data_IF_275990278723
#
_entry.id   IF_275990278723
#
_cell.length_a   1.000
_cell.length_b   1.000
_cell.length_c   1.000
_cell.angle_alpha   90.00
_cell.angle_beta   90.00
_cell.angle_gamma   90.00
#
_symmetry.space_group_name_H-M   'P 1'
#
loop_
_entity.id
_entity.type
_entity.pdbx_description
1 polymer ?
#
# COMPACT_ATOMS: atom_id res chain seq x y z
N UNK A 1 -93.06 -42.72 -1.85
CA UNK A 1 -93.32 -41.93 -1.22
C UNK A 1 -92.33 -40.74 -0.90
N UNK A 2 -92.79 -39.00 -1.30
CA UNK A 2 -93.87 -38.42 -1.01
C UNK A 2 -93.65 -36.85 -1.05
N UNK A 3 -94.47 -36.03 -1.83
CA UNK A 3 -94.69 -34.58 -2.20
C UNK A 3 -93.31 -33.86 -2.37
N UNK A 4 -92.97 -33.22 -2.81
CA UNK A 4 -93.73 -31.83 -3.77
C UNK A 4 -93.81 -30.59 -2.85
N UNK A 5 -93.92 -29.59 -2.53
CA UNK A 5 -93.47 -28.63 -3.80
C UNK A 5 -93.42 -26.85 -3.38
N UNK A 6 -93.23 -25.85 -4.13
CA UNK A 6 -93.07 -24.86 -4.26
C UNK A 6 -93.55 -23.72 -3.36
N UNK A 7 -93.64 -22.63 -3.61
CA UNK A 7 -94.74 -21.23 -3.15
C UNK A 7 -94.27 -20.70 -1.82
N UNK A 8 -94.09 -19.25 -1.65
CA UNK A 8 -93.75 -17.71 -2.35
C UNK A 8 -94.21 -16.92 -1.21
N UNK A 9 -93.71 -15.46 -1.23
CA UNK A 9 -93.95 -14.14 -0.47
C UNK A 9 -94.06 -14.52 0.88
N UNK A 10 -93.81 -13.35 1.95
CA UNK A 10 -93.65 -11.71 1.50
C UNK A 10 -93.89 -11.02 2.94
N UNK A 11 -92.99 -10.02 3.02
CA UNK A 11 -92.69 -8.96 4.04
C UNK A 11 -93.76 -9.27 5.59
N UNK A 12 -92.47 -9.40 6.78
CA UNK A 12 -93.32 -8.41 8.07
C UNK A 12 -91.97 -7.40 8.03
N UNK A 13 -92.06 -6.10 8.19
CA UNK A 13 -91.85 -5.25 8.98
C UNK A 13 -91.49 -5.20 10.56
N UNK A 14 -90.41 -5.08 11.27
CA UNK A 14 -90.21 -3.95 12.20
C UNK A 14 -88.92 -4.02 12.91
N UNK A 15 -88.90 -2.98 13.46
CA UNK A 15 -87.81 -2.73 15.11
C UNK A 15 -86.28 -2.93 14.94
N UNK A 16 -86.04 -1.44 14.51
CA UNK A 16 -84.73 -0.96 15.70
C UNK A 16 -84.96 -1.14 17.04
N UNK A 17 -84.12 -1.72 17.92
CA UNK A 17 -83.34 -0.98 19.05
C UNK A 17 -82.02 -1.14 19.16
N UNK A 18 -81.20 -0.13 19.75
CA UNK A 18 -79.77 0.00 19.29
C UNK A 18 -79.16 -0.90 21.04
N UNK A 19 -78.49 -1.73 21.34
CA UNK A 19 -77.48 -1.41 21.73
C UNK A 19 -76.02 -1.20 21.63
N UNK A 20 -75.61 0.19 21.99
CA UNK A 20 -74.50 0.43 21.73
C UNK A 20 -73.17 -0.57 22.70
N UNK A 21 -72.45 -1.58 21.77
CA UNK A 21 -71.53 -2.16 22.84
C UNK A 21 -70.07 -1.56 22.03
N UNK A 22 -69.20 -1.10 22.59
CA UNK A 22 -67.70 -0.65 22.40
C UNK A 22 -66.86 -1.74 21.48
N UNK A 23 -66.95 0.04 20.78
CA UNK A 23 -66.59 0.34 18.98
C UNK A 23 -64.57 0.52 19.30
N UNK A 24 -64.47 0.72 20.80
CA UNK A 24 -62.57 1.05 21.24
C UNK A 24 -62.04 -0.96 20.97
N UNK A 25 -62.55 -1.74 21.49
CA UNK A 25 -61.89 -3.07 21.66
C UNK A 25 -62.55 -3.53 20.28
N UNK A 26 -62.55 -3.49 19.41
CA UNK A 26 -62.53 -3.54 17.74
C UNK A 26 -61.64 -3.06 17.02
N UNK A 27 -61.70 -1.71 17.52
CA UNK A 27 -60.81 -1.01 16.17
C UNK A 27 -59.09 -1.47 17.19
N UNK A 28 -59.02 -1.32 18.55
CA UNK A 28 -57.76 -2.06 19.34
C UNK A 28 -57.61 -3.20 18.96
N UNK A 29 -57.95 -4.28 18.85
CA UNK A 29 -58.16 -5.23 17.75
C UNK A 29 -57.27 -5.39 16.38
N UNK A 30 -58.27 -4.35 15.58
CA UNK A 30 -57.88 -4.57 14.42
C UNK A 30 -56.47 -3.76 14.15
N UNK A 31 -55.96 -2.24 14.67
CA UNK A 31 -54.98 -1.82 14.98
C UNK A 31 -53.89 -3.15 15.88
N UNK A 32 -53.30 -3.57 16.38
CA UNK A 32 -52.63 -5.09 17.52
C UNK A 32 -52.61 -6.14 16.13
N UNK A 33 -53.61 -6.57 15.66
CA UNK A 33 -53.46 -7.40 14.10
C UNK A 33 -52.94 -6.75 13.17
N UNK A 34 -52.88 -5.75 12.63
CA UNK A 34 -52.35 -5.41 11.85
C UNK A 34 -50.87 -4.78 12.34
N UNK A 35 -50.43 -4.13 13.30
CA UNK A 35 -48.89 -4.08 14.04
C UNK A 35 -48.22 -5.36 13.98
N UNK A 36 -49.01 -6.29 14.08
CA UNK A 36 -48.05 -7.62 14.38
C UNK A 36 -47.91 -8.01 12.76
N UNK A 37 -48.94 -8.42 12.46
CA UNK A 37 -48.67 -8.42 10.85
C UNK A 37 -47.40 -7.74 10.06
N UNK A 38 -47.45 -6.43 10.36
CA UNK A 38 -45.87 -5.85 10.09
C UNK A 38 -44.50 -6.04 10.14
N UNK A 39 -44.59 -6.53 11.73
CA UNK A 39 -43.86 -6.86 12.78
C UNK A 39 -43.38 -8.07 11.87
N UNK A 40 -43.88 -9.09 11.44
CA UNK A 40 -43.96 -10.36 11.45
C UNK A 40 -42.82 -10.09 10.01
N UNK A 41 -44.27 -9.59 9.05
CA UNK A 41 -43.44 -9.44 7.61
C UNK A 41 -42.03 -8.55 7.71
N UNK A 42 -41.74 -7.48 8.67
CA UNK A 42 -40.45 -7.29 8.84
C UNK A 42 -39.72 -8.16 9.55
N UNK A 43 -39.66 -8.95 10.36
CA UNK A 43 -38.69 -9.63 10.50
C UNK A 43 -38.41 -10.82 9.39
N UNK A 44 -39.28 -11.29 8.50
CA UNK A 44 -39.09 -12.73 7.44
C UNK A 44 -38.17 -11.36 6.28
N UNK A 45 -38.87 -10.18 6.48
CA UNK A 45 -37.93 -9.48 4.91
C UNK A 45 -36.19 -9.28 5.84
N UNK A 46 -36.10 -9.23 6.81
CA UNK A 46 -34.38 -8.79 7.41
C UNK A 46 -33.57 -9.46 6.98
N UNK A 47 -34.00 -11.03 7.32
CA UNK A 47 -32.94 -12.00 6.74
C UNK A 47 -32.62 -12.46 5.43
N UNK A 48 -33.75 -11.98 4.85
CA UNK A 48 -33.67 -11.94 3.05
C UNK A 48 -32.70 -10.78 2.38
N UNK A 49 -33.02 -9.14 3.31
CA UNK A 49 -32.11 -8.33 3.13
C UNK A 49 -30.61 -8.44 3.23
N UNK A 50 -30.58 -8.97 4.57
CA UNK A 50 -29.12 -9.30 4.93
C UNK A 50 -28.18 -10.70 4.23
N UNK A 51 -28.85 -11.42 3.18
CA UNK A 51 -28.66 -12.55 2.65
C UNK A 51 -28.60 -11.57 0.93
N UNK A 52 -29.51 -10.51 0.62
CA UNK A 52 -28.93 -9.62 -0.79
C UNK A 52 -28.05 -9.02 -0.49
N UNK A 53 -27.89 -8.39 0.23
CA UNK A 53 -26.78 -7.82 1.04
C UNK A 53 -25.18 -8.09 1.04
N UNK A 54 -25.12 -9.58 1.47
CA UNK A 54 -23.90 -10.53 1.75
C UNK A 54 -23.77 -11.34 -0.11
N UNK A 55 -24.60 -11.40 -0.69
CA UNK A 55 -24.50 -11.54 -2.48
C UNK A 55 -23.75 -10.53 -3.13
N UNK A 56 -24.73 -9.26 -3.10
CA UNK A 56 -24.17 -7.90 -3.41
C UNK A 56 -22.48 -7.27 -3.20
N UNK A 57 -22.20 -7.89 -2.05
CA UNK A 57 -20.71 -7.35 -1.18
C UNK A 57 -19.77 -8.75 -2.03
N UNK A 58 -20.52 -9.70 -2.13
CA UNK A 58 -19.44 -10.78 -2.76
C UNK A 58 -19.77 -10.74 -3.87
N UNK A 59 -20.58 -10.03 -5.00
CA UNK A 59 -20.47 -9.89 -6.08
C UNK A 59 -19.29 -9.13 -7.54
N UNK A 60 -19.44 -7.79 -6.11
CA UNK A 60 -18.03 -7.25 -6.70
C UNK A 60 -16.93 -7.77 -6.78
N UNK A 61 -16.20 -8.66 -6.51
CA UNK A 61 -15.16 -9.07 -7.69
C UNK A 61 -15.04 -9.26 -9.03
N UNK A 62 -14.97 -7.85 -9.12
CA UNK A 62 -14.49 -7.68 -10.64
C UNK A 62 -13.12 -8.64 -10.75
N UNK A 63 -13.56 -9.68 -11.84
CA UNK A 63 -12.29 -10.31 -12.30
C UNK A 63 -11.37 -9.01 -12.84
N UNK A 64 -10.83 -8.39 -12.45
CA UNK A 64 -9.93 -7.32 -12.96
C UNK A 64 -8.97 -8.33 -13.09
N UNK A 65 -8.90 -8.51 -14.67
CA UNK A 65 -7.66 -8.78 -15.74
C UNK A 65 -6.97 -7.54 -15.46
N UNK A 66 -4.87 -8.65 -15.29
CA UNK A 66 -4.60 -7.46 -15.05
C UNK A 66 -4.12 -6.59 -15.96
N UNK A 67 -4.37 -5.00 -16.07
CA UNK A 67 -4.71 -4.41 -17.25
C UNK A 67 -2.84 -4.52 -17.44
N UNK A 68 -2.60 -4.69 -18.56
CA UNK A 68 -1.10 -4.29 -18.91
C UNK A 68 -1.15 -3.22 -19.81
N UNK A 69 -1.39 -2.27 -19.06
CA UNK A 69 -1.34 -0.34 -19.54
C UNK A 69 -0.72 -0.36 -20.99
N UNK A 70 -1.63 0.48 -21.67
CA UNK A 70 -1.13 0.82 -22.71
C UNK A 70 -0.04 1.68 -22.97
N UNK A 71 0.60 1.23 -23.93
CA UNK A 71 2.02 2.48 -23.57
C UNK A 71 1.82 3.92 -24.12
N UNK A 72 1.84 4.85 -23.36
CA UNK A 72 1.33 6.04 -23.56
C UNK A 72 0.63 6.71 -22.37
N UNK A 73 -0.22 5.72 -21.78
CA UNK A 73 -1.20 5.77 -20.98
C UNK A 73 -0.33 6.73 -19.77
N UNK A 74 -0.86 7.56 -18.86
CA UNK A 74 -0.28 8.24 -17.84
C UNK A 74 -0.82 7.82 -16.77
N UNK A 75 -0.57 6.71 -16.18
CA UNK A 75 -1.31 6.53 -15.07
C UNK A 75 -1.54 6.98 -13.71
N UNK A 76 -0.74 8.16 -13.46
CA UNK A 76 -0.14 9.48 -12.42
C UNK A 76 -0.77 10.53 -12.79
N UNK A 77 -1.31 10.42 -14.15
CA UNK A 77 -1.93 11.91 -14.36
C UNK A 77 -3.18 12.77 -13.28
N UNK A 78 -4.19 11.61 -12.90
CA UNK A 78 -4.70 11.72 -11.80
C UNK A 78 -4.29 12.11 -10.22
N UNK A 79 -3.07 11.82 -9.98
CA UNK A 79 -2.55 12.22 -9.16
C UNK A 79 -2.58 13.86 -8.54
N UNK A 80 -2.76 14.44 -7.13
CA UNK A 80 -3.21 15.23 -6.99
C UNK A 80 -1.83 15.75 -6.98
N UNK A 81 -1.67 17.54 -8.17
CA UNK A 81 -0.02 18.12 -8.51
C UNK A 81 1.17 17.27 -9.31
N UNK A 82 0.35 16.35 -10.28
CA UNK A 82 1.23 15.49 -11.23
C UNK A 82 1.47 16.90 -12.33
N UNK A 83 0.50 17.70 -12.38
CA UNK A 83 1.09 19.51 -13.37
C UNK A 83 1.77 19.71 -12.59
N UNK A 84 1.62 20.12 -10.90
CA UNK A 84 2.41 21.19 -10.08
C UNK A 84 3.98 20.70 -9.87
N UNK A 85 4.05 19.12 -10.06
CA UNK A 85 5.43 18.43 -9.52
C UNK A 85 5.98 18.23 -10.77
N UNK A 86 4.93 18.32 -11.71
CA UNK A 86 6.16 18.46 -13.43
C UNK A 86 6.33 16.96 -13.46
N UNK A 87 5.40 15.76 -12.82
CA UNK A 87 6.11 14.37 -12.99
C UNK A 87 4.96 13.64 -13.67
N UNK A 88 5.71 12.76 -14.88
CA UNK A 88 4.47 12.13 -15.75
C UNK A 88 5.07 10.45 -15.62
N UNK A 89 4.27 10.14 -16.20
CA UNK A 89 4.67 8.43 -16.09
C UNK A 89 5.98 8.48 -17.10
N UNK A 90 5.64 9.00 -17.81
CA UNK A 90 7.41 9.13 -19.10
C UNK A 90 8.48 9.31 -18.58
N UNK A 91 8.70 9.82 -17.30
CA UNK A 91 9.52 10.37 -16.75
C UNK A 91 10.23 9.70 -16.19
N UNK A 92 9.42 8.36 -15.39
CA UNK A 92 9.39 7.48 -14.27
C UNK A 92 9.72 6.00 -14.50
N UNK A 93 8.42 5.90 -16.08
CA UNK A 93 8.40 4.22 -16.47
C UNK A 93 8.11 4.30 -18.00
N UNK A 94 8.92 3.84 -18.62
CA UNK A 94 8.58 3.59 -19.84
C UNK A 94 7.94 2.02 -20.06
N UNK A 95 6.77 2.04 -20.60
CA UNK A 95 5.64 1.36 -20.87
C UNK A 95 6.42 -0.22 -22.06
N UNK A 96 6.96 -1.47 -21.74
CA UNK A 96 7.02 -2.15 -22.80
C UNK A 96 6.32 -2.49 -23.90
N UNK A 97 6.67 -2.27 -25.30
CA UNK A 97 6.42 -2.80 -26.42
C UNK A 97 6.70 -4.21 -26.37
N UNK A 98 5.72 -5.31 -26.64
CA UNK A 98 5.97 -6.79 -26.51
C UNK A 98 6.39 -6.98 -27.80
N UNK A 99 7.89 -6.91 -27.97
CA UNK A 99 9.11 -7.05 -29.21
C UNK A 99 8.50 -8.79 -29.94
N UNK A 100 7.98 -10.07 -28.83
CA UNK A 100 7.31 -10.74 -29.63
C UNK A 100 5.53 -10.97 -29.44
N UNK A 101 4.16 -11.12 -29.77
CA UNK A 101 2.93 -11.74 -29.84
C UNK A 101 3.06 -12.78 -28.50
N UNK A 102 4.28 -13.77 -28.36
CA UNK A 102 4.30 -14.95 -27.45
C UNK A 102 5.02 -14.52 -26.08
N UNK A 103 6.07 -13.55 -25.99
CA UNK A 103 6.70 -13.61 -24.83
C UNK A 103 6.39 -11.81 -23.96
N UNK A 104 5.83 -12.52 -22.79
CA UNK A 104 5.75 -11.74 -21.74
C UNK A 104 7.26 -10.89 -21.71
N UNK A 105 7.26 -9.24 -21.98
CA UNK A 105 8.36 -8.46 -21.07
C UNK A 105 9.23 -8.69 -20.09
N UNK A 106 7.92 -8.31 -19.30
CA UNK A 106 7.90 -8.27 -17.58
C UNK A 106 8.85 -9.92 -17.36
N UNK A 107 9.59 -9.73 -16.16
CA UNK A 107 10.49 -10.85 -16.07
C UNK A 107 9.42 -11.54 -14.83
N UNK A 108 9.51 -13.29 -15.17
CA UNK A 108 9.00 -14.07 -15.05
C UNK A 108 9.05 -14.44 -13.13
N UNK A 109 10.21 -14.64 -12.61
CA UNK A 109 9.61 -14.70 -11.04
C UNK A 109 10.72 -13.69 -10.32
N UNK A 110 10.72 -14.37 -8.75
CA UNK A 110 11.33 -13.14 -8.04
C UNK A 110 13.07 -13.12 -8.41
N UNK A 111 13.79 -14.50 -9.26
CA UNK A 111 15.26 -14.06 -8.89
C UNK A 111 15.41 -13.21 -10.21
N UNK A 112 15.03 -13.96 -11.47
CA UNK A 112 14.96 -12.69 -12.51
C UNK A 112 14.51 -11.47 -12.58
N UNK A 113 13.70 -11.12 -11.71
CA UNK A 113 13.24 -9.75 -11.16
C UNK A 113 14.21 -8.89 -10.24
N UNK A 114 15.11 -9.36 -9.38
CA UNK A 114 16.00 -9.03 -8.84
C UNK A 114 17.52 -8.69 -9.38
N UNK A 115 17.56 -9.68 -10.64
CA UNK A 115 18.39 -9.71 -11.18
C UNK A 115 18.51 -8.15 -12.48
N UNK A 116 16.93 -8.10 -12.83
CA UNK A 116 16.72 -6.97 -14.08
C UNK A 116 17.13 -6.11 -13.23
N UNK A 117 16.11 -5.44 -11.83
CA UNK A 117 16.53 -4.63 -11.31
C UNK A 117 17.76 -4.22 -10.50
N UNK A 118 18.54 -4.98 -10.41
CA UNK A 118 19.74 -4.64 -9.96
C UNK A 118 20.74 -4.57 -10.83
N UNK A 119 20.34 -5.09 -12.03
CA UNK A 119 21.63 -5.03 -12.83
C UNK A 119 21.35 -4.31 -14.12
N UNK A 120 20.31 -3.67 -14.47
CA UNK A 120 19.59 -2.33 -15.18
C UNK A 120 20.05 -1.14 -15.13
N UNK A 121 20.01 -0.19 -16.21
CA UNK A 121 20.15 1.08 -15.88
C UNK A 121 19.09 2.31 -16.58
N UNK A 122 19.79 3.78 -16.21
CA UNK A 122 19.15 4.52 -17.41
C UNK A 122 19.91 4.58 -18.44
N UNK A 123 19.56 4.57 -19.52
CA UNK A 123 19.14 5.08 -21.14
C UNK A 123 20.07 6.18 -21.44
N UNK A 124 20.54 7.42 -20.65
CA UNK A 124 20.93 8.65 -20.65
C UNK A 124 20.79 9.34 -19.13
N UNK A 125 21.00 10.48 -19.11
CA UNK A 125 20.40 11.39 -17.64
C UNK A 125 19.28 11.52 -17.39
N UNK A 126 18.68 11.17 -16.21
CA UNK A 126 17.59 11.15 -15.57
C UNK A 126 16.05 10.79 -16.64
N UNK A 127 16.67 9.70 -17.56
CA UNK A 127 15.57 8.80 -18.07
C UNK A 127 15.36 8.08 -17.85
N UNK A 128 13.89 7.00 -17.74
CA UNK A 128 13.44 6.11 -16.92
C UNK A 128 14.30 5.20 -17.07
N UNK A 129 14.34 4.33 -15.71
CA UNK A 129 14.71 3.09 -15.54
C UNK A 129 14.52 1.77 -16.24
N UNK A 130 15.47 1.40 -16.70
CA UNK A 130 15.04 0.00 -17.56
C UNK A 130 15.82 -1.24 -17.18
N UNK A 131 14.80 -2.15 -16.69
CA UNK A 131 15.65 -3.73 -16.06
C UNK A 131 16.42 -4.51 -16.83
N UNK A 132 17.55 -5.29 -16.56
CA UNK A 132 18.40 -5.73 -17.60
C UNK A 132 17.75 -7.12 -18.35
N UNK A 133 17.28 -6.90 -19.39
CA UNK A 133 16.95 -8.58 -19.88
C UNK A 133 15.69 -8.94 -19.78
N UNK A 134 14.72 -7.71 -18.79
CA UNK A 134 13.38 -8.08 -18.63
C UNK A 134 12.93 -7.22 -17.53
N UNK A 135 11.76 -6.71 -18.11
CA UNK A 135 11.29 -5.35 -17.15
C UNK A 135 10.23 -5.39 -15.85
N UNK A 136 10.15 -4.59 -15.23
CA UNK A 136 8.75 -4.70 -14.11
C UNK A 136 7.52 -3.82 -14.40
N UNK A 137 6.52 -3.89 -14.01
CA UNK A 137 5.25 -3.11 -13.98
C UNK A 137 5.05 -2.37 -13.35
N UNK A 138 4.44 -1.16 -13.81
CA UNK A 138 3.97 -0.26 -13.48
C UNK A 138 2.69 -0.50 -12.43
N UNK A 139 2.38 -0.48 -11.53
CA UNK A 139 1.28 -1.29 -10.82
C UNK A 139 0.21 0.23 -10.69
N UNK A 140 -0.96 0.47 -11.31
CA UNK A 140 -1.81 1.52 -10.42
C UNK A 140 -2.62 1.16 -9.20
N UNK A 141 -2.51 2.16 -8.24
CA UNK A 141 -3.17 2.26 -6.78
C UNK A 141 -3.94 1.51 -5.98
N UNK A 142 -4.98 0.69 -7.42
CA UNK A 142 -6.11 -0.36 -6.71
C UNK A 142 -4.75 -2.08 -7.11
N UNK A 143 -4.16 -2.08 -7.58
CA UNK A 143 -3.63 -3.17 -8.25
C UNK A 143 -2.36 -3.33 -6.84
N UNK A 144 -2.03 -2.20 -6.46
CA UNK A 144 -0.66 -2.03 -5.42
C UNK A 144 -1.50 -2.77 -4.16
N UNK A 145 -2.65 -1.97 -3.94
CA UNK A 145 -3.46 -2.88 -3.05
C UNK A 145 -4.24 -3.89 -2.77
N UNK A 146 -4.22 -4.58 -4.00
CA UNK A 146 -4.40 -6.14 -3.77
C UNK A 146 -3.15 -6.77 -3.82
N UNK A 147 -2.03 -6.21 -3.92
CA UNK A 147 -0.72 -6.73 -3.67
C UNK A 147 -0.27 -6.57 -2.02
N UNK A 148 -0.82 -5.71 -1.88
CA UNK A 148 -0.58 -5.72 -0.37
C UNK A 148 -1.50 -6.41 0.72
N UNK A 149 -2.80 -6.54 -0.05
CA UNK A 149 -3.73 -7.14 1.13
C UNK A 149 -3.51 -8.86 1.07
N UNK A 150 -2.76 -9.23 0.51
CA UNK A 150 -2.39 -10.56 0.40
C UNK A 150 -0.94 -10.71 1.53
N UNK A 151 -0.68 -9.71 2.24
CA UNK A 151 0.49 -9.71 2.96
C UNK A 151 -0.05 -9.30 4.31
N UNK A 152 0.48 -9.73 5.76
CA UNK A 152 -0.26 -9.79 6.55
C UNK A 152 0.21 -8.16 7.60
N UNK A 153 1.31 -7.50 6.95
CA UNK A 153 2.01 -6.41 7.39
C UNK A 153 3.17 -6.20 6.47
N UNK A 154 3.90 -5.11 6.17
CA UNK A 154 4.87 -4.49 5.82
C UNK A 154 5.54 -3.72 6.59
N UNK A 155 7.67 -4.19 6.44
CA UNK A 155 7.86 -3.38 7.39
C UNK A 155 9.35 -2.83 6.80
N UNK A 156 9.62 -1.57 6.89
CA UNK A 156 11.10 -0.83 6.62
C UNK A 156 11.36 -0.96 7.36
N UNK A 157 12.60 -1.13 8.12
CA UNK A 157 13.61 -0.98 8.62
C UNK A 157 14.93 -0.17 8.30
N UNK A 158 15.18 0.50 8.33
CA UNK A 158 16.92 0.96 7.73
C UNK A 158 17.01 2.86 8.36
N UNK A 159 17.85 3.30 7.67
CA UNK A 159 17.98 4.77 7.23
C UNK A 159 17.56 5.09 6.22
N UNK A 160 18.07 6.37 5.66
CA UNK A 160 17.26 7.26 4.64
C UNK A 160 16.80 6.33 3.80
N UNK A 161 17.38 5.70 2.84
CA UNK A 161 16.74 5.34 1.93
C UNK A 161 15.80 4.37 2.22
N UNK A 162 15.72 3.77 3.45
CA UNK A 162 13.96 3.11 3.75
C UNK A 162 12.87 3.78 4.03
N UNK A 163 13.20 5.45 4.08
CA UNK A 163 12.67 6.26 5.31
C UNK A 163 12.21 6.68 3.64
N UNK A 164 12.61 7.50 2.78
CA UNK A 164 12.78 7.85 0.98
C UNK A 164 11.47 6.70 0.64
N UNK A 165 11.81 5.53 0.18
CA UNK A 165 11.00 4.75 0.11
C UNK A 165 9.51 4.27 0.37
N UNK A 166 9.35 4.38 1.73
CA UNK A 166 8.51 4.55 2.58
C UNK A 166 7.93 5.90 2.11
N UNK A 167 8.49 6.96 2.06
CA UNK A 167 7.69 8.33 1.84
C UNK A 167 7.06 7.95 0.59
N UNK A 168 7.71 7.00 -0.68
CA UNK A 168 7.03 7.03 -1.78
C UNK A 168 5.89 6.59 -1.96
N UNK A 169 5.95 5.12 -1.02
CA UNK A 169 4.44 4.25 -0.66
C UNK A 169 3.44 5.19 -0.21
N UNK A 170 4.16 6.11 0.38
CA UNK A 170 2.79 7.30 1.17
C UNK A 170 1.94 7.23 -0.52
N UNK A 171 2.94 7.95 -0.90
CA UNK A 171 2.85 8.98 -2.08
C UNK A 171 2.21 7.95 -3.20
N UNK A 172 2.10 6.74 -3.18
CA UNK A 172 1.51 5.91 -4.34
C UNK A 172 -0.19 5.77 -3.48
N UNK A 173 -0.42 5.23 -2.11
CA UNK A 173 -1.38 4.78 -1.31
C UNK A 173 -2.18 6.00 -1.11
N UNK A 174 -1.93 7.36 -1.35
CA UNK A 174 -2.72 8.87 -1.51
C UNK A 174 -2.82 9.21 -2.89
N UNK A 175 -2.45 8.83 -3.51
CA UNK A 175 -2.27 9.34 -5.23
C UNK A 175 -2.57 10.91 -5.06
N UNK A 176 -1.28 11.50 -4.50
CA UNK A 176 -0.80 12.78 -4.02
C UNK A 176 0.56 13.03 -4.19
N UNK A 177 1.25 13.61 -5.31
CA UNK A 177 2.61 14.01 -5.28
C UNK A 177 3.35 15.25 -4.53
N UNK A 178 2.22 15.92 -4.32
CA UNK A 178 2.66 17.62 -3.62
C UNK A 178 2.56 17.16 -2.44
N UNK A 179 2.43 16.39 -1.05
CA UNK A 179 2.52 16.44 0.03
C UNK A 179 2.06 14.62 0.56
N UNK A 180 1.78 14.03 -0.39
CA UNK A 180 1.51 12.29 -0.04
C UNK A 180 2.71 11.80 0.76
N UNK A 181 3.60 11.98 1.00
CA UNK A 181 4.72 11.12 1.94
C UNK A 181 4.72 11.98 3.33
N UNK A 182 3.67 13.54 3.83
CA UNK A 182 3.71 14.64 4.73
C UNK A 182 2.37 13.76 5.79
N UNK A 183 2.85 14.62 6.98
CA UNK A 183 1.73 14.67 7.83
C UNK A 183 1.16 16.14 7.15
N UNK A 184 0.69 16.22 6.34
CA UNK A 184 -0.17 18.00 5.85
C UNK A 184 -0.81 18.14 7.27
N UNK A 185 -1.44 17.68 7.72
CA UNK A 185 -2.12 18.00 8.99
C UNK A 185 -1.75 18.42 10.29
N UNK A 186 -0.39 18.62 10.34
CA UNK A 186 0.76 19.17 11.11
C UNK A 186 1.08 20.42 10.88
N UNK A 187 1.17 20.42 9.66
CA UNK A 187 1.90 21.35 8.78
C UNK A 187 1.24 22.59 9.09
N UNK A 188 2.36 23.82 9.05
CA UNK A 188 1.84 24.76 8.47
C UNK A 188 1.40 25.65 7.02
N UNK A 189 0.83 26.77 6.74
CA UNK A 189 0.40 26.50 5.27
C UNK A 189 2.00 27.06 4.42
N UNK A 190 3.21 27.90 5.56
CA UNK A 190 4.38 28.16 5.10
C UNK A 190 5.01 26.60 5.12
N UNK A 191 5.02 25.72 5.76
CA UNK A 191 5.54 24.53 5.60
C UNK A 191 5.00 23.71 4.05
N UNK A 192 3.96 24.06 4.32
CA UNK A 192 3.02 23.19 3.13
C UNK A 192 3.54 23.68 1.92
N UNK A 193 3.61 24.86 1.59
CA UNK A 193 4.49 25.48 0.16
C UNK A 193 5.86 25.29 0.21
N UNK A 194 6.43 24.92 1.00
CA UNK A 194 7.98 25.10 1.26
C UNK A 194 8.17 23.18 0.44
N UNK A 195 7.27 22.49 1.64
CA UNK A 195 7.97 21.35 1.44
C UNK A 195 6.81 20.10 0.56
N UNK A 196 6.71 20.67 -0.66
CA UNK A 196 6.11 20.00 -2.03
C UNK A 196 6.95 19.48 -2.43
N UNK A 197 6.53 18.34 -3.27
CA UNK A 197 7.07 17.85 -4.56
C UNK A 197 8.35 17.32 -4.51
N UNK A 198 9.36 17.21 -4.61
CA UNK A 198 10.96 16.79 -4.52
C UNK A 198 11.26 17.38 -3.10
N UNK A 199 10.63 18.34 -2.53
CA UNK A 199 11.35 18.68 -1.13
C UNK A 199 10.93 18.06 -0.01
N UNK A 200 10.01 17.27 -0.35
CA UNK A 200 9.14 15.98 0.67
C UNK A 200 9.95 15.12 0.88
N UNK A 201 11.24 14.99 0.27
CA UNK A 201 12.30 13.78 -0.06
C UNK A 201 13.52 14.54 0.26
N UNK A 202 14.22 15.43 -0.59
CA UNK A 202 15.39 16.33 -0.48
C UNK A 202 15.66 17.06 1.24
N UNK A 203 14.36 18.28 1.55
CA UNK A 203 14.35 19.07 2.58
C UNK A 203 14.01 18.34 4.33
N UNK A 204 15.53 18.36 4.74
CA UNK A 204 15.49 18.19 5.93
C UNK A 204 14.71 18.38 7.02
N UNK A 205 14.17 19.48 6.80
CA UNK A 205 13.19 20.36 7.63
C UNK A 205 11.50 19.79 7.37
N UNK A 206 11.57 18.84 6.07
CA UNK A 206 10.32 18.70 6.16
C UNK A 206 10.14 16.99 6.27
N UNK A 207 11.35 16.11 6.44
CA UNK A 207 11.34 14.82 7.10
C UNK A 207 11.02 14.93 8.71
N UNK A 208 10.97 16.13 9.25
CA UNK A 208 10.07 16.34 10.69
C UNK A 208 9.31 15.55 10.16
N UNK A 209 7.85 16.02 9.37
CA UNK A 209 5.95 15.37 8.85
C UNK A 209 5.97 14.76 8.35
N UNK A 210 7.48 13.27 8.20
CA UNK A 210 7.37 12.22 7.36
C UNK A 210 6.71 11.15 7.57
N UNK A 211 5.21 10.74 6.95
CA UNK A 211 4.71 9.51 7.51
C UNK A 211 5.58 8.53 7.74
N UNK A 212 5.49 7.70 9.25
CA UNK A 212 6.11 6.65 9.51
C UNK A 212 5.29 5.55 9.90
N UNK A 213 4.01 5.46 9.75
CA UNK A 213 3.30 4.47 10.10
C UNK A 213 1.55 4.44 9.63
N UNK A 214 1.15 3.61 8.64
CA UNK A 214 -0.16 3.63 8.80
C UNK A 214 -1.50 4.78 9.42
N UNK A 215 -0.99 4.05 10.89
CA UNK A 215 -1.60 4.34 11.42
C UNK A 215 -1.28 5.81 11.97
N UNK A 216 -0.81 6.49 11.74
CA UNK A 216 -1.15 7.86 11.86
C UNK A 216 -1.78 8.88 10.78
N UNK A 217 -1.87 8.02 9.94
CA UNK A 217 -2.60 8.68 8.88
C UNK A 217 -4.31 8.48 9.35
N UNK A 218 -4.53 7.56 9.75
CA UNK A 218 -6.36 6.58 10.23
C UNK A 218 -6.18 7.77 11.65
N UNK A 219 -5.04 7.89 12.18
CA UNK A 219 -5.54 8.63 13.76
C UNK A 219 -6.17 10.31 13.16
N UNK A 220 -5.70 11.11 12.20
CA UNK A 220 -6.26 11.92 11.03
C UNK A 220 -6.92 11.99 10.45
N UNK A 221 -7.49 10.97 10.09
CA UNK A 221 -8.82 11.11 9.17
C UNK A 221 -9.83 10.90 10.09
N UNK A 222 -9.79 10.21 11.22
CA UNK A 222 -10.30 10.06 12.49
C UNK A 222 -11.27 11.96 13.20
N UNK A 223 -9.95 13.00 13.01
CA UNK A 223 -10.05 14.19 12.91
C UNK A 223 -11.13 14.83 11.80
N UNK A 224 -11.49 16.41 11.53
CA UNK A 224 -12.11 16.97 10.72
C UNK A 224 -11.09 16.58 9.63
N UNK A 225 -11.48 16.31 8.19
CA UNK A 225 -11.08 15.71 6.89
C UNK A 225 -10.49 16.27 6.04
N UNK A 226 -9.55 16.93 6.59
CA UNK A 226 -8.22 17.79 6.20
C UNK A 226 -6.73 17.19 5.12
N UNK A 227 -7.28 15.72 5.49
CA UNK A 227 -6.30 15.19 4.68
C UNK A 227 -6.92 14.15 3.14
N UNK A 228 -5.78 14.06 2.50
CA UNK A 228 -6.11 13.28 1.09
C UNK A 228 -6.37 11.69 1.50
N UNK A 229 -7.32 11.33 1.11
CA UNK A 229 -7.56 9.93 1.19
C UNK A 229 -6.47 8.63 1.52
N UNK A 230 -6.99 7.86 2.01
CA UNK A 230 -5.80 6.58 1.87
C UNK A 230 -6.26 5.39 1.16
N UNK A 231 -5.90 4.90 0.09
CA UNK A 231 -6.50 4.03 -0.28
C UNK A 231 -5.99 2.30 0.12
N UNK A 232 -4.73 2.15 0.28
CA UNK A 232 -3.98 0.97 0.74
C UNK A 232 -4.23 1.01 2.32
N UNK A 233 -5.57 1.15 2.91
CA UNK A 233 -5.59 1.16 4.83
C UNK A 233 -5.89 -0.66 5.77
N UNK A 234 -5.54 -1.34 4.42
CA UNK A 234 -6.14 -2.63 5.15
C UNK A 234 -5.08 -3.28 6.29
N UNK A 235 -3.93 -3.15 5.21
CA UNK A 235 -2.81 -3.84 5.55
C UNK A 235 -2.03 -3.13 6.73
N UNK A 236 -1.32 -3.63 7.74
CA UNK A 236 -0.60 -2.70 8.81
C UNK A 236 1.05 -2.30 8.04
N UNK A 237 1.22 -0.84 7.94
CA UNK A 237 2.62 -0.89 7.16
C UNK A 237 3.52 0.36 8.18
N UNK A 238 4.84 0.51 8.25
CA UNK A 238 5.35 1.15 9.44
C UNK A 238 6.79 1.20 8.63
N UNK A 239 7.58 2.25 8.76
CA UNK A 239 8.91 2.52 8.88
C UNK A 239 9.62 2.88 10.07
N UNK A 240 10.81 2.11 10.56
CA UNK A 240 11.33 1.90 11.49
C UNK A 240 12.65 2.58 11.74
N UNK A 241 12.76 3.15 12.28
CA UNK A 241 14.51 3.74 11.90
C UNK A 241 15.41 3.21 12.82
N UNK A 242 16.85 2.51 12.17
CA UNK A 242 17.58 2.24 12.60
C UNK A 242 18.96 3.63 13.20
N UNK A 243 18.72 3.96 13.96
CA UNK A 243 19.71 5.08 14.71
C UNK A 243 20.81 4.64 14.96
N UNK A 244 21.00 3.77 16.04
CA UNK A 244 22.18 2.76 16.78
C UNK A 244 22.68 1.44 16.67
N UNK A 245 23.53 0.58 16.39
CA UNK A 245 23.60 -0.93 16.61
C UNK A 245 23.88 -1.06 18.09
N UNK A 246 23.64 -1.53 19.07
CA UNK A 246 22.38 -2.40 18.66
C UNK A 246 21.18 -1.19 18.42
N UNK A 247 20.24 -1.83 17.95
CA UNK A 247 18.86 -0.84 17.73
C UNK A 247 18.29 -0.66 19.16
N UNK A 248 17.50 0.20 19.15
CA UNK A 248 16.94 0.69 20.49
C UNK A 248 15.41 -0.45 20.96
N UNK A 249 15.15 -0.56 22.00
CA UNK A 249 14.10 -1.56 22.83
C UNK A 249 12.72 -0.69 22.05
N UNK A 250 12.79 0.40 21.87
CA UNK A 250 11.47 0.58 21.16
C UNK A 250 11.44 0.38 19.59
N UNK A 251 12.39 0.13 19.21
CA UNK A 251 12.48 0.33 17.49
C UNK A 251 11.92 -1.40 17.61
N UNK A 252 12.45 -2.36 18.52
CA UNK A 252 12.07 -4.17 18.73
C UNK A 252 10.61 -4.42 18.98
N UNK A 253 10.22 -3.06 19.99
CA UNK A 253 9.04 -3.22 20.33
C UNK A 253 8.03 -3.51 19.07
N UNK A 254 8.35 -2.30 18.47
CA UNK A 254 6.74 -1.79 17.31
C UNK A 254 7.36 -3.07 16.12
N UNK A 255 8.88 -3.39 15.83
CA UNK A 255 9.18 -4.79 15.31
C UNK A 255 7.88 -5.35 15.69
N UNK A 256 7.98 -6.04 16.98
CA UNK A 256 7.33 -6.80 17.48
C UNK A 256 6.15 -7.20 17.31
N UNK A 257 5.37 -6.01 17.57
CA UNK A 257 3.82 -5.35 17.59
C UNK A 257 3.26 -5.70 16.34
N UNK A 258 4.25 -5.03 15.13
CA UNK A 258 3.68 -5.55 13.81
C UNK A 258 3.72 -7.08 13.00
N UNK A 259 5.08 -7.33 13.97
CA UNK A 259 5.46 -9.08 13.00
C UNK A 259 4.37 -10.13 13.62
N UNK A 260 4.49 -9.98 15.37
CA UNK A 260 4.49 -11.04 15.53
C UNK A 260 2.80 -11.80 16.15
N UNK A 261 2.19 -10.18 16.45
CA UNK A 261 0.58 -10.64 16.12
C UNK A 261 -0.31 -10.48 15.58
N UNK A 262 -0.40 -11.02 14.19
CA UNK A 262 -0.91 -11.60 13.42
C UNK A 262 -1.81 -12.89 13.32
N UNK A 263 -2.67 -13.55 12.78
CA UNK A 263 -4.07 -14.54 12.91
C UNK A 263 -3.63 -15.41 11.80
N UNK A 264 -2.30 -14.94 11.15
CA UNK A 264 -2.10 -16.27 10.04
C UNK A 264 -0.66 -16.42 10.04
N UNK A 265 0.17 -17.51 10.62
CA UNK A 265 1.15 -17.26 10.96
C UNK A 265 2.09 -17.49 9.04
N UNK A 266 0.97 -18.00 8.33
CA UNK A 266 2.09 -18.31 6.79
C UNK A 266 1.78 -17.48 5.90
N UNK A 267 0.72 -16.53 6.02
CA UNK A 267 0.63 -15.55 5.53
C UNK A 267 2.06 -14.11 5.44
N UNK A 268 2.53 -14.37 4.36
CA UNK A 268 3.72 -13.30 4.17
C UNK A 268 3.75 -12.20 5.20
N UNK A 269 4.83 -11.63 6.17
CA UNK A 269 5.27 -10.56 6.77
C UNK A 269 6.31 -9.45 6.25
N UNK A 270 6.60 -9.18 4.81
CA UNK A 270 8.08 -8.96 4.47
C UNK A 270 8.56 -7.33 5.00
N UNK A 271 10.14 -7.98 5.52
CA UNK A 271 10.88 -7.36 6.32
C UNK A 271 11.90 -6.53 4.80
N UNK A 272 12.10 -5.49 4.69
CA UNK A 272 12.66 -4.23 3.71
C UNK A 272 13.84 -3.81 4.68
N UNK A 273 15.00 -3.98 4.22
CA UNK A 273 16.25 -3.46 5.18
C UNK A 273 17.18 -2.92 4.18
N UNK A 274 17.55 -1.54 4.61
CA UNK A 274 18.91 -0.52 4.03
C UNK A 274 19.42 -0.09 5.80
N UNK A 275 20.75 0.01 5.52
CA UNK A 275 21.55 0.70 6.51
C UNK A 275 23.10 0.98 6.01
N UNK A 276 23.26 0.70 4.66
CA UNK A 276 24.37 1.59 4.01
C UNK A 276 24.96 2.95 4.35
N UNK A 277 24.12 3.81 4.28
CA UNK A 277 24.57 5.26 5.21
C UNK A 277 24.42 5.29 6.66
N UNK A 278 23.09 4.54 7.07
CA UNK A 278 23.47 4.52 8.81
C UNK A 278 24.60 3.95 9.43
N UNK A 279 25.59 3.41 8.30
CA UNK A 279 26.79 2.88 8.46
C UNK A 279 27.78 3.48 8.09
N UNK A 280 27.64 4.56 7.11
CA UNK A 280 28.47 5.00 6.48
C UNK A 280 29.74 3.90 5.97
N UNK A 281 28.89 2.97 4.88
CA UNK A 281 29.29 1.81 4.27
C UNK A 281 30.42 1.04 5.18
N UNK A 282 30.11 0.81 6.72
CA UNK A 282 30.58 -0.24 7.25
C UNK A 282 30.22 -1.26 7.08
N UNK A 283 31.08 -2.41 6.55
CA UNK A 283 30.34 -3.79 6.17
C UNK A 283 30.23 -4.56 7.47
N UNK A 284 31.07 -4.41 8.45
CA UNK A 284 30.74 -4.76 9.79
C UNK A 284 29.54 -4.62 10.61
N UNK A 285 29.53 -3.33 10.66
CA UNK A 285 28.15 -2.43 11.30
C UNK A 285 27.03 -2.85 10.99
N UNK A 286 26.69 -2.74 9.77
CA UNK A 286 25.89 -3.27 8.62
C UNK A 286 25.71 -5.02 9.17
N UNK A 287 26.74 -5.58 9.40
CA UNK A 287 26.64 -7.33 9.27
C UNK A 287 25.92 -7.49 10.71
N UNK A 288 26.47 -6.97 11.68
CA UNK A 288 25.76 -6.62 13.05
C UNK A 288 24.26 -6.09 13.09
N UNK A 289 23.98 -5.42 12.29
CA UNK A 289 22.61 -4.73 12.40
C UNK A 289 21.78 -5.80 11.68
N UNK A 290 22.18 -6.29 10.32
CA UNK A 290 21.75 -7.92 9.48
C UNK A 290 21.22 -8.72 10.82
N UNK A 291 21.96 -9.09 11.90
CA UNK A 291 22.10 -9.89 12.57
C UNK A 291 21.32 -9.77 13.80
N UNK A 292 20.86 -8.74 13.64
CA UNK A 292 20.07 -8.70 14.94
C UNK A 292 18.45 -8.53 14.67
N UNK A 293 18.70 -7.50 13.28
CA UNK A 293 17.27 -8.11 12.72
C UNK A 293 16.33 -9.20 11.86
N UNK A 294 17.57 -9.92 11.34
CA UNK A 294 17.74 -11.72 11.65
C UNK A 294 17.15 -12.67 12.22
N UNK A 295 17.67 -12.60 13.56
CA UNK A 295 17.44 -12.65 14.97
C UNK A 295 16.41 -12.10 15.44
N UNK A 296 15.56 -11.43 15.65
CA UNK A 296 14.22 -10.58 15.56
C UNK A 296 13.13 -11.53 14.57
N UNK A 297 13.86 -10.84 13.16
CA UNK A 297 12.48 -11.72 12.66
C UNK A 297 12.47 -13.43 12.83
N UNK A 298 13.15 -14.44 12.42
CA UNK A 298 13.28 -15.64 12.59
C UNK A 298 12.50 -16.19 14.46
N UNK A 299 12.96 -15.18 15.34
CA UNK A 299 12.44 -15.40 16.60
C UNK A 299 10.67 -15.29 16.89
N UNK A 300 10.23 -15.16 15.14
CA UNK A 300 9.41 -14.71 15.22
C UNK A 300 8.22 -15.87 14.86
N UNK A 301 8.49 -17.18 14.24
CA UNK A 301 8.43 -18.01 13.99
C UNK A 301 7.26 -18.00 12.98
N UNK A 302 7.34 -16.78 12.15
CA UNK A 302 6.55 -16.50 10.78
C UNK A 302 7.32 -16.73 9.43
N UNK A 303 6.13 -16.28 8.48
CA UNK A 303 6.71 -16.29 6.93
C UNK A 303 7.14 -14.69 6.70
N UNK A 304 8.31 -14.65 7.12
CA UNK A 304 9.10 -13.10 7.17
C UNK A 304 10.00 -13.02 6.04
N UNK A 305 9.54 -12.74 4.35
CA UNK A 305 10.44 -12.48 3.40
C UNK A 305 10.97 -11.36 3.70
N UNK A 306 12.54 -11.77 3.24
CA UNK A 306 13.22 -10.13 3.94
C UNK A 306 13.77 -9.50 2.50
N UNK A 307 14.48 -8.84 2.49
CA UNK A 307 14.89 -7.61 1.46
C UNK A 307 16.17 -6.84 1.95
N UNK A 308 17.28 -6.77 1.14
CA UNK A 308 17.94 -6.12 1.94
C UNK A 308 18.24 -5.43 0.34
N UNK A 309 18.06 -3.91 0.74
CA UNK A 309 18.13 -2.99 -0.40
C UNK A 309 19.70 -2.25 -0.18
N UNK A 310 20.48 -2.45 -1.77
CA UNK A 310 21.91 -1.98 -1.66
C UNK A 310 21.45 -0.13 -1.77
N UNK A 311 22.65 0.72 -1.39
CA UNK A 311 22.35 1.83 -1.13
C UNK A 311 22.51 2.60 -2.72
N UNK A 312 21.86 3.52 -2.85
CA UNK A 312 21.95 4.39 -4.30
C UNK A 312 23.65 4.52 -4.10
N UNK A 313 24.15 5.25 -5.50
CA UNK A 313 24.86 6.00 -5.95
C UNK A 313 24.90 7.47 -5.38
N UNK A 314 26.14 7.70 -5.22
CA UNK A 314 25.60 9.14 -5.09
C UNK A 314 26.08 10.15 -7.12
N UNK A 315 24.61 10.96 -7.01
CA UNK A 315 25.14 11.47 -8.24
C UNK A 315 26.34 12.11 -8.97
N UNK A 316 26.35 12.04 -10.01
CA UNK A 316 27.94 12.84 -10.39
C UNK A 316 28.13 13.94 -10.57
N UNK A 317 26.58 15.24 -9.52
CA UNK A 317 27.50 16.72 -9.62
C UNK A 317 28.05 16.66 -8.38
N UNK A 318 28.21 15.35 -7.45
CA UNK A 318 28.69 15.64 -5.98
C UNK A 318 30.50 15.13 -6.19
N UNK A 319 30.87 15.04 -7.30
CA UNK A 319 32.04 14.17 -7.33
C UNK A 319 33.50 15.16 -7.80
N UNK A 320 32.97 16.63 -7.41
CA UNK A 320 34.46 17.59 -7.16
C UNK A 320 34.76 17.73 -5.92
N UNK A 321 35.55 16.54 -5.51
CA UNK A 321 35.92 16.96 -4.10
C UNK A 321 35.34 15.85 -3.12
N UNK A 322 35.07 15.49 -3.63
CA UNK A 322 34.56 13.91 -2.14
C UNK A 322 35.85 12.83 -1.96
N UNK A 323 35.88 12.79 -1.06
CA UNK A 323 37.36 12.15 -0.81
C UNK A 323 36.91 10.60 -1.13
N UNK A 324 37.63 9.48 -1.47
CA UNK A 324 37.20 8.30 -2.22
C UNK A 324 36.44 7.43 -1.12
N UNK A 325 37.09 7.34 -0.11
CA UNK A 325 36.10 7.03 0.50
C UNK A 325 34.78 7.35 0.92
N UNK A 326 34.05 8.12 0.41
CA UNK A 326 32.70 8.46 0.88
C UNK A 326 32.09 8.74 -0.89
N UNK A 327 33.10 8.50 -1.84
CA UNK A 327 32.40 8.57 -3.60
C UNK A 327 31.50 6.83 -3.72
N UNK A 328 31.71 6.67 -5.13
CA UNK A 328 30.69 5.76 -5.30
C UNK A 328 31.32 4.82 -5.48
N UNK A 329 32.83 4.91 -5.57
CA UNK A 329 33.59 3.50 -5.65
C UNK A 329 33.49 2.82 -4.36
N UNK A 330 33.76 3.85 -2.73
CA UNK A 330 33.03 3.19 -1.49
C UNK A 330 31.91 2.32 -1.88
N UNK A 331 30.48 2.86 -2.07
CA UNK A 331 29.29 2.38 -2.39
C UNK A 331 29.45 1.28 -3.15
N UNK A 332 30.36 1.40 -4.21
CA UNK A 332 30.49 -0.22 -5.41
C UNK A 332 30.63 -1.13 -4.18
N UNK A 333 31.86 -0.75 -3.46
CA UNK A 333 32.65 -2.09 -2.71
C UNK A 333 31.94 -2.48 -1.54
N UNK A 334 31.17 -1.62 -1.36
CA UNK A 334 30.40 -1.72 -0.26
C UNK A 334 29.13 -2.80 -0.56
N UNK A 335 28.75 -2.75 -1.38
CA UNK A 335 27.55 -3.92 -2.23
C UNK A 335 27.95 -4.70 -2.53
N UNK A 336 29.35 -4.87 -3.17
CA UNK A 336 29.97 -6.18 -3.64
C UNK A 336 30.16 -6.90 -2.37
N UNK A 337 30.59 -6.34 -1.02
CA UNK A 337 31.08 -7.54 0.14
C UNK A 337 29.60 -7.73 0.73
N UNK A 338 28.52 -6.81 0.73
CA UNK A 338 27.54 -6.95 1.77
C UNK A 338 26.39 -7.92 0.91
N UNK A 339 26.46 -7.92 -0.49
CA UNK A 339 25.41 -8.58 -1.03
C UNK A 339 25.53 -10.21 -0.82
N UNK A 340 26.57 -11.05 -0.66
CA UNK A 340 26.84 -12.21 -0.33
C UNK A 340 26.52 -12.27 0.98
N UNK A 341 26.55 -11.62 2.06
CA UNK A 341 26.74 -11.38 3.62
C UNK A 341 24.76 -11.37 3.87
N UNK A 342 24.39 -10.47 2.83
CA UNK A 342 22.80 -10.62 3.33
C UNK A 342 22.13 -11.62 2.41
N UNK A 343 22.04 -12.44 1.61
CA UNK A 343 22.00 -13.59 0.90
C UNK A 343 22.54 -15.16 1.97
N UNK A 344 23.50 -15.00 2.44
CA UNK A 344 23.85 -15.93 3.31
C UNK A 344 22.48 -15.83 4.64
N UNK A 345 22.21 -14.96 4.92
CA UNK A 345 21.35 -14.78 6.30
C UNK A 345 19.71 -14.77 5.59
N UNK A 346 19.90 -14.74 4.25
CA UNK A 346 18.47 -15.68 3.59
C UNK A 346 17.58 -14.10 2.92
N UNK A 347 18.25 -13.21 2.80
CA UNK A 347 18.01 -11.56 2.08
C UNK A 347 17.63 -12.09 0.71
N UNK A 348 16.69 -11.47 0.00
CA UNK A 348 16.95 -11.22 -1.46
C UNK A 348 17.86 -10.47 -1.62
N UNK A 349 18.45 -9.64 -2.48
CA UNK A 349 19.19 -8.55 -2.87
C UNK A 349 18.86 -7.67 -4.00
N UNK A 350 18.42 -6.52 -3.72
CA UNK A 350 18.26 -5.34 -4.76
C UNK A 350 19.27 -4.37 -4.41
N UNK A 351 20.08 -3.79 -5.42
CA UNK A 351 20.52 -2.90 -5.61
C UNK A 351 20.40 -1.46 -6.13
N UNK A 352 19.87 -0.67 -5.77
CA UNK A 352 19.73 0.89 -6.32
C UNK A 352 20.72 1.72 -6.73
N UNK A 353 21.93 0.89 -6.66
CA UNK A 353 23.55 1.37 -7.28
C UNK A 353 23.02 2.41 -8.79
N UNK A 354 22.36 1.30 -10.09
CA UNK A 354 22.23 1.50 -11.34
C UNK A 354 21.43 2.22 -11.36
N UNK A 355 20.35 2.78 -10.68
CA UNK A 355 18.84 3.46 -11.12
C UNK A 355 19.56 5.15 -10.67
N UNK A 356 20.53 4.73 -9.98
CA UNK A 356 20.73 6.39 -9.46
C UNK A 356 22.13 7.01 -9.89
N UNK A 357 22.85 6.34 -10.43
CA UNK A 357 24.10 6.42 -11.18
C UNK A 357 24.02 7.79 -12.17
N UNK A 358 23.24 7.40 -12.55
CA UNK A 358 22.49 8.46 -13.64
C UNK A 358 21.34 9.69 -13.58
N UNK A 359 20.95 9.90 -12.28
CA UNK A 359 19.65 10.54 -11.96
C UNK A 359 20.29 11.81 -11.01
N UNK A 360 19.90 12.81 -11.67
CA UNK A 360 20.55 13.95 -10.69
C UNK A 360 19.54 14.58 -9.85
N UNK A 361 20.29 15.18 -9.27
CA UNK A 361 20.20 15.77 -7.43
C UNK A 361 21.08 16.98 -7.27
N UNK A 362 19.73 17.89 -6.69
CA UNK A 362 20.44 19.15 -6.33
C UNK A 362 21.77 18.87 -5.07
N UNK A 363 21.49 18.14 -4.21
CA UNK A 363 23.10 18.03 -3.07
C UNK A 363 23.66 17.03 -3.20
N UNK A 364 23.45 15.77 -4.48
CA UNK A 364 24.19 14.92 -4.42
C UNK A 364 24.26 13.61 -4.05
N UNK A 365 23.22 13.88 -2.80
CA UNK A 365 23.26 12.64 -2.47
C UNK A 365 21.43 11.91 -2.08
N UNK A 366 20.79 12.88 -1.66
CA UNK A 366 19.51 12.58 -1.53
C UNK A 366 18.73 12.81 -3.16
N UNK A 367 18.04 11.55 -3.22
CA UNK A 367 17.10 11.80 -4.90
C UNK A 367 15.98 12.18 -4.74
N UNK A 368 15.11 12.94 -5.49
CA UNK A 368 13.85 13.70 -5.73
C UNK A 368 12.82 12.41 -5.71
N UNK A 369 11.40 12.93 -5.75
CA UNK A 369 10.40 12.33 -6.01
C UNK A 369 10.04 10.66 -6.97
N UNK A 370 10.69 11.68 -7.85
CA UNK A 370 10.82 10.91 -9.23
C UNK A 370 11.56 8.94 -9.46
N UNK A 371 12.97 9.34 -8.72
CA UNK A 371 13.30 8.22 -7.81
C UNK A 371 13.16 7.45 -6.95
N UNK A 372 12.37 8.22 -6.00
CA UNK A 372 11.80 7.45 -4.91
C UNK A 372 10.53 6.36 -5.59
N UNK A 373 9.55 7.19 -6.28
CA UNK A 373 8.68 6.14 -7.13
C UNK A 373 8.65 4.91 -7.80
N UNK A 374 10.08 5.10 -8.41
CA UNK A 374 10.80 4.31 -8.94
C UNK A 374 11.21 2.91 -8.16
N UNK A 375 11.78 3.24 -7.27
CA UNK A 375 12.80 2.69 -6.17
C UNK A 375 11.29 1.47 -5.15
N UNK A 376 10.40 2.99 -4.90
CA UNK A 376 8.66 2.32 -4.09
C UNK A 376 8.09 1.24 -5.27
N UNK A 377 8.13 1.17 -6.46
CA UNK A 377 7.68 0.57 -7.74
C UNK A 377 8.42 -0.67 -7.89
N UNK A 378 9.61 -0.77 -7.59
CA UNK A 378 10.59 -2.12 -7.58
C UNK A 378 10.23 -2.99 -6.25
N UNK A 379 10.06 -2.01 -5.00
CA UNK A 379 9.47 -3.45 -3.94
C UNK A 379 8.68 -3.37 -4.31
N UNK A 380 7.41 -3.10 -5.02
CA UNK A 380 5.89 -3.04 -4.90
C UNK A 380 5.78 -4.79 -6.01
N UNK A 381 6.84 -4.85 -7.04
CA UNK A 381 7.01 -5.97 -7.78
C UNK A 381 7.72 -7.04 -7.32
N UNK A 382 8.57 -6.59 -6.22
CA UNK A 382 9.12 -7.59 -5.60
C UNK A 382 7.74 -8.30 -4.60
N UNK A 383 7.41 -7.60 -4.02
CA UNK A 383 5.63 -8.24 -3.30
C UNK A 383 5.04 -8.79 -3.98
N UNK A 384 4.53 -8.81 -5.13
CA UNK A 384 3.97 -9.17 -6.26
C UNK A 384 4.07 -10.26 -6.37
N UNK A 385 5.54 -10.34 -5.97
CA UNK A 385 5.96 -12.67 -6.58
C UNK A 385 6.21 -12.98 -5.15
N UNK A 386 6.08 -12.46 -4.02
CA UNK A 386 5.95 -13.23 -2.99
C UNK A 386 5.02 -14.26 -2.78
N UNK A 387 5.47 -15.50 -2.20
CA UNK A 387 4.64 -16.90 -2.33
C UNK A 387 3.46 -16.22 -1.46
N UNK A 388 2.18 -16.88 -1.70
CA UNK A 388 1.40 -17.14 -0.51
C UNK A 388 0.98 -18.16 -0.34
N UNK A 389 0.52 -18.80 0.35
CA UNK A 389 0.76 -20.25 0.95
C UNK A 389 -1.42 -20.52 0.74
#
# INVERSE_FOLDING_TARGET
MGLANRVSTSWVNTKIERTLGSSRASVLRTVLLVGAGCLITYLLLLPLFYLFSTFTNFSSQTRFQSLIHEPGEDTIEHFAGSRDCGITQADIYDAPWPTSPNASPFCKNRATLLEALSGGGRHGFDEPYVGKGCTYRWFPTPEICMILERLNAIVFVGDDVSRSIYAAFNVLFREDLVLGSLQEWLMTEEDRMKCKCDNQFIDSQCQAFAIKSRDEVKKSESGDRKGTPYFCERVPHAYIPVDTVPTSAASQTLFKELMYSKPNPWQPSPMIFSFGHGSSFDVSTTTRALDEWTSLATAAERNIPMLFLGSPAFSLSKSTGTAPDKGNLAVWQYLDEMSPVAKEKHFDVLSLYNLTLQASTADGESFGEKVALVEAMMIINWLSKLETS
#
